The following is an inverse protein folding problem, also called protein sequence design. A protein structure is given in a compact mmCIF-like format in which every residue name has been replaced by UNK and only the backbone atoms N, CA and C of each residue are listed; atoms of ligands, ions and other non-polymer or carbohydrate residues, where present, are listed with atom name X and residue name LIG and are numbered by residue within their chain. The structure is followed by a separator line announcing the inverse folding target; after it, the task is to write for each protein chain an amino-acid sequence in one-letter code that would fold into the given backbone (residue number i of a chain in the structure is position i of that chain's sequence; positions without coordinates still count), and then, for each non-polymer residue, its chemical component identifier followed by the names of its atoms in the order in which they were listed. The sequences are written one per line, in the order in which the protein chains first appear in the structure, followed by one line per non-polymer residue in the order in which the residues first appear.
data_IF_737172901345
#
_entry.id   IF_737172901345
#
_cell.length_a   1.000
_cell.length_b   1.000
_cell.length_c   1.000
_cell.angle_alpha   90.00
_cell.angle_beta   90.00
_cell.angle_gamma   90.00
#
_symmetry.space_group_name_H-M   'P 1'
#
loop_
_entity.id
_entity.type
_entity.pdbx_description
1 polymer ?
#
# COMPACT_ATOMS: atom_id res chain seq x y z
N UNK A 1 24.71 -35.77 -26.28
CA UNK A 1 25.00 -35.04 -25.07
C UNK A 1 24.75 -33.66 -24.92
N UNK A 2 23.13 -33.39 -24.74
CA UNK A 2 22.69 -32.66 -25.73
C UNK A 2 21.46 -32.16 -24.89
N UNK A 3 20.62 -33.01 -24.24
CA UNK A 3 19.60 -32.59 -23.08
C UNK A 3 19.85 -31.46 -22.30
N UNK A 4 20.84 -31.88 -21.14
CA UNK A 4 20.83 -31.45 -20.34
C UNK A 4 21.12 -29.61 -19.69
N UNK A 5 21.83 -29.53 -21.12
CA UNK A 5 22.12 -27.48 -21.60
C UNK A 5 20.57 -26.96 -22.14
N UNK A 6 19.31 -26.90 -22.25
CA UNK A 6 18.26 -27.22 -22.73
C UNK A 6 17.48 -27.24 -21.93
N UNK A 7 17.48 -27.85 -20.94
CA UNK A 7 16.73 -27.83 -19.25
C UNK A 7 17.19 -26.66 -18.39
N UNK A 8 18.24 -26.56 -18.44
CA UNK A 8 18.96 -25.72 -17.39
C UNK A 8 18.36 -24.11 -17.93
N UNK A 9 18.62 -23.81 -19.38
CA UNK A 9 18.16 -22.39 -20.08
C UNK A 9 16.97 -21.63 -19.72
N UNK A 10 16.37 -23.20 -19.94
CA UNK A 10 14.19 -23.40 -19.65
C UNK A 10 13.68 -22.78 -17.87
N UNK A 11 15.03 -23.18 -17.02
CA UNK A 11 14.93 -22.89 -16.47
C UNK A 11 15.37 -21.45 -15.31
N UNK A 12 16.72 -21.40 -16.34
CA UNK A 12 16.96 -19.81 -15.56
C UNK A 12 16.28 -18.99 -16.71
N UNK A 13 15.49 -19.08 -17.36
CA UNK A 13 14.24 -18.11 -18.10
C UNK A 13 13.58 -17.57 -16.95
N UNK A 14 12.58 -19.44 -16.37
CA UNK A 14 11.53 -19.43 -15.57
C UNK A 14 11.78 -18.53 -14.05
N UNK A 15 12.98 -18.67 -13.87
CA UNK A 15 13.97 -17.98 -12.89
C UNK A 15 13.83 -16.01 -12.84
N UNK A 16 14.26 -15.66 -14.24
CA UNK A 16 14.54 -14.79 -14.46
C UNK A 16 13.11 -13.68 -14.71
N UNK A 17 12.14 -14.42 -15.17
CA UNK A 17 10.59 -14.11 -15.32
C UNK A 17 9.66 -13.79 -13.76
N UNK A 18 10.37 -14.93 -12.83
CA UNK A 18 9.98 -14.67 -11.49
C UNK A 18 10.72 -13.44 -10.92
N UNK A 19 11.84 -13.56 -10.90
CA UNK A 19 12.96 -12.16 -10.51
C UNK A 19 12.08 -11.02 -10.87
N UNK A 20 11.47 -10.69 -12.41
CA UNK A 20 10.84 -9.66 -13.13
C UNK A 20 9.71 -9.03 -12.25
N UNK A 21 8.99 -10.54 -11.87
CA UNK A 21 7.44 -10.06 -11.20
C UNK A 21 7.74 -9.22 -9.88
N UNK A 22 8.82 -8.77 -9.40
CA UNK A 22 8.22 -8.37 -7.58
C UNK A 22 8.30 -6.84 -8.33
N UNK A 23 8.24 -6.57 -9.24
CA UNK A 23 7.62 -5.00 -9.12
C UNK A 23 5.78 -4.73 -8.68
N UNK A 24 6.00 -4.18 -7.82
CA UNK A 24 4.61 -4.27 -6.82
C UNK A 24 3.66 -3.47 -7.63
N UNK A 25 3.36 -3.77 -8.84
CA UNK A 25 2.09 -3.19 -9.44
C UNK A 25 1.52 -2.11 -9.33
N UNK A 26 1.40 -0.87 -9.70
CA UNK A 26 0.83 0.62 -8.99
C UNK A 26 -0.34 -0.02 -9.16
N UNK A 27 -1.51 0.41 -8.07
CA UNK A 27 -3.04 0.04 -8.08
C UNK A 27 -3.77 1.45 -8.31
N UNK A 28 -4.79 1.13 -9.78
CA UNK A 28 -5.32 2.30 -9.58
C UNK A 28 -5.79 3.35 -8.37
N UNK A 29 -5.61 4.86 -8.79
CA UNK A 29 -5.91 5.96 -7.72
C UNK A 29 -7.44 5.77 -8.42
N UNK A 30 -8.79 5.70 -7.43
CA UNK A 30 -10.00 6.16 -7.89
C UNK A 30 -9.98 7.44 -8.03
N UNK A 31 -11.68 8.09 -8.98
CA UNK A 31 -11.62 9.37 -9.73
C UNK A 31 -11.92 10.13 -8.81
N UNK A 32 -12.42 10.06 -7.92
CA UNK A 32 -12.62 11.13 -6.60
C UNK A 32 -11.76 11.26 -5.34
N UNK A 33 -11.03 10.56 -5.51
CA UNK A 33 -9.84 10.32 -4.55
C UNK A 33 -8.73 11.60 -4.42
N UNK A 34 -8.60 12.82 -3.97
CA UNK A 34 -7.74 13.81 -3.96
C UNK A 34 -6.57 13.41 -3.93
N UNK A 35 -5.80 12.34 -3.66
CA UNK A 35 -4.69 11.50 -3.87
C UNK A 35 -4.20 11.69 -5.43
N UNK A 36 -5.62 11.51 -6.08
CA UNK A 36 -4.78 11.83 -7.89
C UNK A 36 -4.46 12.66 -8.34
N UNK A 37 -4.44 13.80 -7.72
CA UNK A 37 -4.25 15.50 -7.94
C UNK A 37 -2.91 15.67 -7.61
N UNK A 38 -1.82 14.55 -6.69
CA UNK A 38 -1.08 14.59 -6.47
C UNK A 38 0.08 13.36 -7.40
N UNK A 39 -0.60 12.71 -8.68
CA UNK A 39 -0.30 11.74 -9.40
C UNK A 39 -0.30 11.87 -10.53
N UNK A 40 -0.05 12.61 -11.45
CA UNK A 40 0.19 13.35 -12.41
C UNK A 40 -0.35 12.17 -14.17
N UNK A 41 0.73 11.32 -13.35
CA UNK A 41 1.29 9.98 -14.60
C UNK A 41 0.84 8.76 -13.83
N UNK A 42 0.83 8.86 -12.77
CA UNK A 42 0.91 6.96 -11.61
C UNK A 42 -0.08 6.93 -10.86
N UNK A 43 -0.04 5.40 -10.80
CA UNK A 43 -1.19 4.52 -9.90
C UNK A 43 -0.41 4.83 -8.68
N UNK A 44 -0.91 4.28 -7.79
CA UNK A 44 -1.05 4.46 -6.26
C UNK A 44 -0.03 2.99 -6.03
N UNK A 45 0.98 3.18 -4.62
CA UNK A 45 1.51 2.10 -3.93
C UNK A 45 1.53 2.74 -2.49
N UNK A 46 1.47 1.30 -1.99
CA UNK A 46 1.17 1.74 0.03
C UNK A 46 2.60 1.68 0.26
N UNK A 47 2.71 2.67 0.88
CA UNK A 47 4.36 2.51 2.14
C UNK A 47 4.01 2.44 3.43
N UNK A 48 4.97 1.53 3.95
CA UNK A 48 4.64 1.43 5.13
C UNK A 48 5.72 2.10 6.29
N UNK A 49 5.62 2.66 7.47
CA UNK A 49 6.68 3.15 8.28
C UNK A 49 6.31 2.80 9.63
N UNK A 50 7.13 3.06 10.44
CA UNK A 50 7.07 2.41 12.12
C UNK A 50 6.46 3.96 13.15
N UNK A 51 5.29 4.53 12.54
CA UNK A 51 5.46 5.88 13.01
C UNK A 51 3.45 5.34 13.22
N UNK A 52 2.41 6.86 13.27
CA UNK A 52 1.32 6.86 13.32
C UNK A 52 0.98 8.17 13.44
N UNK A 53 -0.07 8.77 12.66
CA UNK A 53 -0.66 9.74 12.28
C UNK A 53 -1.33 9.91 13.49
N UNK A 54 -1.42 11.29 13.73
CA UNK A 54 -2.43 12.06 14.68
C UNK A 54 -3.80 12.14 13.80
N UNK A 55 -4.76 11.20 13.63
CA UNK A 55 -6.07 11.40 13.33
C UNK A 55 -7.00 11.23 14.31
N UNK A 56 -8.08 11.91 13.81
CA UNK A 56 -9.72 12.44 14.35
C UNK A 56 -10.36 11.32 14.66
N UNK A 57 -10.57 10.14 13.34
CA UNK A 57 -11.39 9.43 12.98
C UNK A 57 -11.42 8.13 14.30
N UNK A 58 -12.49 7.56 14.10
CA UNK A 58 -12.82 6.49 14.79
C UNK A 58 -11.99 4.91 14.55
N UNK A 59 -11.25 4.25 15.42
CA UNK A 59 -10.95 3.08 14.74
C UNK A 59 -12.26 1.96 14.13
N UNK A 60 -11.84 1.45 13.70
CA UNK A 60 -12.41 -0.01 12.81
C UNK A 60 -11.84 -1.17 13.63
N UNK A 61 -12.21 -1.43 14.51
CA UNK A 61 -12.00 -3.01 14.70
C UNK A 61 -12.31 -4.54 14.05
N UNK A 62 -11.46 -5.22 14.29
CA UNK A 62 -11.42 -6.71 13.62
C UNK A 62 -11.51 -7.27 12.24
N UNK A 63 -11.39 -5.98 11.77
CA UNK A 63 -11.22 -5.72 10.26
C UNK A 63 -9.53 -6.27 9.70
N UNK A 64 -9.84 -6.42 8.46
CA UNK A 64 -8.88 -6.74 7.33
C UNK A 64 -7.81 -5.69 7.11
N UNK A 65 -6.45 -5.68 6.77
CA UNK A 65 -5.58 -4.81 6.21
C UNK A 65 -6.33 -4.18 5.09
N UNK A 66 -6.69 -5.16 3.89
CA UNK A 66 -7.23 -4.76 2.61
C UNK A 66 -8.43 -4.08 2.92
N UNK A 67 -9.50 -4.16 3.97
CA UNK A 67 -10.46 -3.21 4.14
C UNK A 67 -9.95 -1.97 4.41
N UNK A 68 -8.82 -1.62 5.02
CA UNK A 68 -8.48 -0.20 5.41
C UNK A 68 -8.00 0.61 4.20
N UNK A 69 -7.63 -0.13 3.41
CA UNK A 69 -6.71 0.28 1.90
C UNK A 69 -8.15 0.64 1.05
N UNK A 70 -8.99 -0.44 0.80
CA UNK A 70 -10.25 -0.26 -0.01
C UNK A 70 -10.84 1.16 0.42
N UNK A 71 -11.35 1.24 2.01
CA UNK A 71 -12.13 2.06 2.22
C UNK A 71 -11.35 3.48 2.40
N UNK A 72 -10.12 3.30 2.91
CA UNK A 72 -9.18 4.58 2.48
C UNK A 72 -9.79 5.32 1.04
N UNK A 73 -9.34 4.42 0.30
CA UNK A 73 -9.34 4.87 -1.18
C UNK A 73 -10.71 5.90 -1.60
N UNK A 74 -11.75 4.85 -1.42
CA UNK A 74 -12.88 5.06 -1.64
C UNK A 74 -13.23 6.32 -0.53
N UNK A 75 -12.29 6.93 0.25
CA UNK A 75 -12.87 8.30 1.08
C UNK A 75 -12.25 9.25 -0.03
N UNK A 76 -12.86 11.09 -0.32
CA UNK A 76 -11.76 11.79 -0.85
C UNK A 76 -10.83 12.15 -0.18
N UNK A 77 -10.46 11.89 0.78
CA UNK A 77 -9.75 13.24 1.58
C UNK A 77 -9.14 12.20 2.49
N UNK A 78 -9.30 10.72 2.01
CA UNK A 78 -8.26 9.77 2.70
C UNK A 78 -6.92 9.34 2.08
N UNK A 79 -5.69 9.74 3.00
CA UNK A 79 -4.32 9.32 1.50
C UNK A 79 -3.04 8.27 2.70
N UNK A 80 -3.91 7.82 3.66
CA UNK A 80 -3.42 6.98 4.50
C UNK A 80 -3.87 6.08 5.50
N UNK A 81 -3.64 5.53 6.54
CA UNK A 81 -4.05 4.91 7.55
C UNK A 81 -3.16 4.27 8.80
N UNK A 82 -3.30 4.75 9.77
CA UNK A 82 -2.46 3.68 11.02
C UNK A 82 -3.66 2.63 11.17
N UNK A 83 -2.52 1.54 11.19
CA UNK A 83 -2.48 0.25 11.58
C UNK A 83 -2.10 -0.39 12.96
N UNK A 84 -3.06 -1.25 13.40
CA UNK A 84 -2.56 -1.69 14.70
C UNK A 84 -2.74 -3.22 14.41
N UNK A 85 -1.54 -3.86 14.29
CA UNK A 85 -1.91 -5.55 14.09
C UNK A 85 -2.36 -6.54 15.35
N UNK A 86 -2.02 -5.86 16.44
CA UNK A 86 -2.62 -6.95 17.65
C UNK A 86 -4.31 -6.85 17.73
N UNK A 87 -4.83 -5.71 17.22
CA UNK A 87 -6.05 -5.36 17.16
C UNK A 87 -7.12 -5.64 15.86
N UNK A 88 -5.98 -6.05 15.13
CA UNK A 88 -6.64 -5.61 13.53
C UNK A 88 -7.39 -4.90 13.33
N UNK A 89 -6.94 -3.70 13.57
CA UNK A 89 -7.77 -2.45 13.72
C UNK A 89 -6.63 -1.64 12.76
N UNK A 90 -7.80 -0.38 12.09
CA UNK A 90 -7.23 0.74 11.29
C UNK A 90 -8.00 2.15 11.92
N UNK A 91 -7.34 3.03 11.35
CA UNK A 91 -7.86 4.49 11.38
C UNK A 91 -7.54 5.11 10.65
N UNK A 92 -8.82 5.37 9.42
CA UNK A 92 -8.83 6.52 8.47
C UNK A 92 -7.64 7.51 8.95
N UNK A 93 -6.81 8.11 7.67
CA UNK A 93 -6.62 9.50 7.41
C UNK A 93 -8.00 10.70 6.88
N UNK A 94 -8.50 11.83 7.36
CA UNK A 94 -9.34 12.60 7.30
C UNK A 94 -8.77 13.93 7.27
N UNK A 95 -7.57 14.05 7.03
CA UNK A 95 -6.79 15.69 7.25
C UNK A 95 -5.84 15.52 5.53
N UNK A 96 -6.41 14.27 4.73
CA UNK A 96 -6.05 15.03 3.28
C UNK A 96 -4.56 15.02 3.19
N UNK A 97 -3.81 14.29 4.12
CA UNK A 97 -2.48 13.83 4.05
C UNK A 97 -1.74 15.24 4.98
N UNK A 98 -2.20 16.00 5.50
CA UNK A 98 -1.51 16.66 6.47
C UNK A 98 -1.42 16.12 7.80
N UNK A 99 -1.05 15.37 8.40
CA UNK A 99 -1.39 15.14 9.40
C UNK A 99 0.33 15.04 10.66
N UNK A 100 0.14 14.98 11.62
CA UNK A 100 1.50 15.48 12.49
C UNK A 100 1.90 13.76 12.47
N UNK A 101 3.16 13.42 12.39
CA UNK A 101 3.49 11.92 12.81
C UNK A 101 4.13 11.83 14.44
N UNK A 102 3.72 10.77 14.98
CA UNK A 102 4.48 10.38 16.24
C UNK A 102 4.95 8.82 16.32
N UNK A 103 6.16 8.75 16.79
CA UNK A 103 6.20 7.37 17.06
C UNK A 103 5.60 6.64 17.62
N UNK A 104 5.29 4.98 16.96
CA UNK A 104 4.31 4.04 17.89
C UNK A 104 4.53 2.90 17.63
N UNK A 105 4.07 2.15 18.02
CA UNK A 105 3.56 0.83 17.50
C UNK A 105 2.89 0.15 16.72
N UNK A 106 2.19 1.45 16.31
CA UNK A 106 0.85 1.56 15.16
C UNK A 106 1.84 1.56 14.00
N UNK A 107 1.60 0.70 12.59
CA UNK A 107 2.17 1.09 11.69
C UNK A 107 1.31 2.07 10.58
N UNK A 108 2.40 3.03 10.30
CA UNK A 108 1.26 4.29 8.96
C UNK A 108 1.33 3.59 7.67
N UNK A 109 0.12 3.62 7.29
CA UNK A 109 0.15 3.15 5.54
C UNK A 109 0.15 4.08 4.98
N UNK A 110 0.52 4.38 4.00
CA UNK A 110 0.57 5.90 3.18
C UNK A 110 0.61 5.95 1.72
N UNK A 111 -0.29 6.94 1.07
CA UNK A 111 -0.30 6.76 -0.48
C UNK A 111 0.53 7.25 -0.98
N UNK A 112 1.92 6.33 -2.06
CA UNK A 112 2.39 6.82 -2.90
C UNK A 112 2.11 6.91 -4.07
N UNK A 113 2.95 7.91 -4.83
CA UNK A 113 2.29 7.93 -6.31
C UNK A 113 3.71 6.96 -6.67
N UNK A 114 3.41 5.94 -7.61
CA UNK A 114 4.30 5.18 -8.64
C UNK A 114 3.65 5.24 -9.86
#
# INVERSE_FOLDING_TARGET
MTTHKLMCFSYLLLMLMGLLRSTQACEPIPAENRFREQCLLGGLQWETQDLSAMLSTPWYMGVGIDFCKEHCKSQPSCFGFNWLIIGSSCQLDDTGGSHELMKSVVKLYNMKCC
#
